data_IF_796859692696
#
_entry.id   IF_796859692696
#
_cell.length_a   1.000
_cell.length_b   1.000
_cell.length_c   1.000
_cell.angle_alpha   90.00
_cell.angle_beta   90.00
_cell.angle_gamma   90.00
#
_symmetry.space_group_name_H-M   'P 1'
#
loop_
_entity.id
_entity.type
_entity.pdbx_description
1 polymer ?
#
# COMPACT_ATOMS: atom_id res chain seq x y z
N UNK A 1 46.00 -29.37 21.77
CA UNK A 1 44.72 -29.47 20.97
C UNK A 1 44.39 -27.69 21.66
N UNK A 2 43.98 -26.96 20.73
CA UNK A 2 43.62 -25.43 21.27
C UNK A 2 42.13 -25.15 20.78
N UNK A 3 41.37 -24.88 21.39
CA UNK A 3 39.97 -24.62 21.31
C UNK A 3 39.90 -23.35 20.99
N UNK A 4 39.57 -23.75 19.70
CA UNK A 4 38.94 -22.65 18.99
C UNK A 4 37.67 -22.26 19.73
N UNK A 5 37.87 -20.95 19.86
CA UNK A 5 36.61 -19.77 20.25
C UNK A 5 36.10 -19.83 19.20
N UNK A 6 34.41 -20.11 18.96
CA UNK A 6 33.98 -19.66 18.02
C UNK A 6 33.54 -18.50 18.68
N UNK A 7 33.65 -17.28 17.54
CA UNK A 7 33.39 -16.18 18.07
C UNK A 7 31.97 -16.03 17.79
N UNK A 8 31.20 -15.52 18.89
CA UNK A 8 29.82 -15.37 18.37
C UNK A 8 29.71 -13.87 17.23
N UNK A 9 28.53 -13.84 16.77
CA UNK A 9 28.43 -12.64 15.76
C UNK A 9 28.39 -11.79 16.26
N UNK A 10 29.03 -10.56 16.70
CA UNK A 10 28.47 -9.52 17.00
C UNK A 10 27.30 -8.54 16.58
N UNK A 11 26.04 -8.14 17.35
CA UNK A 11 24.95 -7.62 16.99
C UNK A 11 25.44 -6.04 16.51
N UNK A 12 24.52 -6.19 15.30
CA UNK A 12 25.23 -4.71 14.59
C UNK A 12 24.79 -3.13 15.11
N UNK A 13 25.72 -2.31 15.13
CA UNK A 13 25.91 -1.08 15.21
C UNK A 13 24.39 -0.45 15.06
N UNK A 14 24.16 0.83 15.77
CA UNK A 14 23.29 1.75 15.65
C UNK A 14 23.49 1.99 13.88
N UNK A 15 24.39 2.52 13.89
CA UNK A 15 25.24 3.06 12.08
C UNK A 15 24.82 2.19 10.88
N UNK A 16 24.83 0.99 11.90
CA UNK A 16 25.29 -0.79 10.23
C UNK A 16 23.79 -0.70 10.62
N UNK A 17 23.04 -0.30 11.29
CA UNK A 17 21.17 -0.71 10.85
C UNK A 17 20.81 -0.15 10.14
N UNK A 18 21.08 1.31 10.75
CA UNK A 18 20.71 2.48 9.87
C UNK A 18 21.23 2.56 8.42
N UNK A 19 22.73 2.29 8.02
CA UNK A 19 22.73 2.24 6.59
C UNK A 19 21.72 0.98 6.23
N UNK A 20 21.84 -0.28 6.78
CA UNK A 20 20.86 -1.00 6.31
C UNK A 20 19.70 -0.48 5.97
N UNK A 21 18.84 0.19 6.61
CA UNK A 21 17.34 0.40 6.63
C UNK A 21 17.35 1.43 5.01
N UNK A 22 18.21 2.62 5.27
CA UNK A 22 18.61 3.35 4.08
C UNK A 22 18.83 2.74 2.68
N UNK A 23 19.62 1.89 2.55
CA UNK A 23 19.97 0.65 1.31
C UNK A 23 18.27 -0.14 1.10
N UNK A 24 17.49 -0.82 1.94
CA UNK A 24 16.38 -1.26 1.81
C UNK A 24 15.35 -0.04 1.26
N UNK A 25 15.08 0.84 1.46
CA UNK A 25 14.18 1.82 1.39
C UNK A 25 14.52 2.15 -0.25
N UNK A 26 15.82 2.84 -0.18
CA UNK A 26 16.26 3.12 -1.54
C UNK A 26 16.26 1.81 -2.62
N UNK A 27 16.01 0.68 -2.52
CA UNK A 27 15.92 -0.52 -3.63
C UNK A 27 14.33 -0.73 -3.30
N UNK A 28 13.45 -0.29 -2.38
CA UNK A 28 12.19 -0.31 -2.31
C UNK A 28 11.91 0.92 -3.63
N UNK A 29 12.26 2.21 -3.13
CA UNK A 29 11.97 2.92 -4.20
C UNK A 29 12.15 2.89 -6.00
N UNK A 30 13.21 2.75 -6.01
CA UNK A 30 13.90 2.02 -7.37
C UNK A 30 12.62 0.73 -7.49
N UNK A 31 12.30 0.07 -6.96
CA UNK A 31 11.11 -0.91 -7.80
C UNK A 31 10.26 -0.06 -7.77
N UNK A 32 9.83 0.77 -7.19
CA UNK A 32 8.25 1.78 -7.09
C UNK A 32 8.74 2.92 -8.33
N UNK A 33 10.10 3.48 -8.11
CA UNK A 33 9.61 3.99 -9.75
C UNK A 33 9.82 3.49 -11.11
N UNK A 34 10.65 2.20 -11.37
CA UNK A 34 10.16 1.58 -12.52
C UNK A 34 8.53 0.96 -12.26
N UNK A 35 7.79 0.85 -11.25
CA UNK A 35 6.46 0.49 -11.68
C UNK A 35 5.53 1.58 -11.33
N UNK A 36 5.92 3.07 -11.88
CA UNK A 36 5.54 4.16 -11.66
C UNK A 36 5.71 4.10 -13.49
N UNK A 37 6.87 4.06 -13.85
CA UNK A 37 6.65 4.02 -15.61
C UNK A 37 5.85 3.22 -15.90
N UNK A 38 5.64 2.41 -15.84
CA UNK A 38 4.88 1.01 -16.16
C UNK A 38 3.30 1.59 -16.06
N UNK A 39 3.01 1.86 -15.00
CA UNK A 39 1.54 2.13 -14.50
C UNK A 39 0.80 3.22 -15.08
N UNK A 40 1.71 4.38 -15.20
CA UNK A 40 1.47 5.81 -15.89
C UNK A 40 0.98 5.31 -17.55
N UNK A 41 1.54 4.47 -17.36
CA UNK A 41 0.96 4.44 -19.36
C UNK A 41 -0.68 3.72 -19.33
N UNK A 42 -0.94 3.20 -18.06
CA UNK A 42 -2.35 2.86 -18.08
C UNK A 42 -3.83 3.49 -18.55
N UNK A 43 -4.13 3.46 -19.13
CA UNK A 43 -5.98 3.84 -19.43
C UNK A 43 -6.67 3.52 -18.14
N UNK A 44 -7.86 4.60 -18.17
CA UNK A 44 -8.79 4.31 -16.89
C UNK A 44 -9.28 3.38 -16.76
N UNK A 45 -9.61 2.65 -18.20
CA UNK A 45 -10.15 1.21 -17.61
C UNK A 45 -9.55 0.43 -17.60
N UNK A 46 -8.61 0.49 -17.81
CA UNK A 46 -7.51 -0.36 -17.02
C UNK A 46 -7.18 -0.54 -15.68
N UNK A 47 -7.03 0.68 -15.41
CA UNK A 47 -6.78 0.83 -14.06
C UNK A 47 -7.98 0.68 -13.36
N UNK A 48 -9.15 0.98 -13.53
CA UNK A 48 -10.30 0.67 -12.69
C UNK A 48 -10.87 -1.22 -12.78
N UNK A 49 -10.37 -1.69 -13.95
CA UNK A 49 -10.61 -2.94 -13.71
C UNK A 49 -9.55 -3.78 -13.06
N UNK A 50 -8.21 -3.07 -12.81
CA UNK A 50 -7.05 -3.88 -11.74
C UNK A 50 -7.52 -3.26 -10.44
N UNK A 51 -8.27 -1.99 -9.91
CA UNK A 51 -8.46 -1.67 -8.60
C UNK A 51 -10.17 -2.99 -8.46
N UNK A 52 -10.52 -2.59 -9.60
CA UNK A 52 -11.81 -4.19 -9.38
C UNK A 52 -11.63 -5.43 -8.54
N UNK A 53 -10.31 -5.71 -9.29
CA UNK A 53 -10.06 -7.20 -9.03
C UNK A 53 -9.17 -7.47 -7.96
N UNK A 54 -8.51 -6.18 -7.64
CA UNK A 54 -7.27 -6.22 -6.20
C UNK A 54 -8.71 -6.00 -4.75
N UNK A 55 -9.17 -5.39 -5.03
CA UNK A 55 -10.78 -5.12 -4.10
C UNK A 55 -11.23 -7.18 -3.97
N UNK A 56 -11.98 -7.36 -5.25
CA UNK A 56 -12.45 -8.68 -5.00
C UNK A 56 -11.21 -9.71 -4.51
N UNK A 57 -10.13 -9.49 -4.64
CA UNK A 57 -9.26 -10.65 -3.95
C UNK A 57 -8.85 -10.63 -2.48
N UNK A 58 -8.98 -9.12 -2.25
CA UNK A 58 -9.03 -8.45 -0.69
C UNK A 58 -10.08 -9.58 -0.10
N UNK A 59 -11.33 -8.90 -0.92
CA UNK A 59 -12.94 -9.04 0.43
C UNK A 59 -12.51 -10.60 0.23
N UNK A 60 -12.51 -11.47 -0.76
CA UNK A 60 -12.06 -13.03 -0.51
C UNK A 60 -11.33 -13.52 0.86
N UNK A 61 -10.08 -12.70 1.35
CA UNK A 61 -9.98 -12.78 2.43
C UNK A 61 -9.88 -12.07 3.55
N UNK A 62 -11.37 -11.32 3.66
CA UNK A 62 -11.60 -10.38 4.76
C UNK A 62 -11.52 -10.98 6.13
N UNK A 63 -12.20 -12.03 6.18
CA UNK A 63 -12.23 -12.80 7.59
C UNK A 63 -10.94 -13.50 8.23
N UNK A 64 -10.03 -13.80 7.17
CA UNK A 64 -8.40 -14.47 7.14
C UNK A 64 -7.56 -13.71 7.90
N UNK A 65 -8.05 -12.12 7.08
CA UNK A 65 -6.75 -11.44 6.97
C UNK A 65 -7.38 -10.52 9.03
N UNK A 66 -8.34 -10.72 9.51
CA UNK A 66 -9.06 -10.67 10.47
C UNK A 66 -8.78 -11.26 11.71
N UNK A 67 -8.68 -12.39 11.50
CA UNK A 67 -8.06 -13.03 12.49
C UNK A 67 -6.77 -13.35 12.47
N UNK A 68 -5.92 -13.22 11.26
CA UNK A 68 -4.83 -12.89 11.58
C UNK A 68 -4.39 -11.78 12.35
N UNK A 69 -5.05 -10.50 12.14
CA UNK A 69 -4.43 -9.31 12.69
C UNK A 69 -4.97 -9.25 14.42
N UNK A 70 -6.04 -9.73 14.59
CA UNK A 70 -6.23 -10.09 16.32
C UNK A 70 -5.28 -10.69 17.04
N UNK A 71 -4.61 -12.23 15.89
CA UNK A 71 -3.94 -13.22 16.35
C UNK A 71 -2.44 -12.12 16.51
N UNK A 72 -1.72 -11.58 16.04
CA UNK A 72 -0.65 -10.65 15.77
C UNK A 72 -1.13 -9.56 16.57
N UNK A 73 -2.15 -8.68 16.36
CA UNK A 73 -1.70 -7.26 17.29
C UNK A 73 -2.58 -7.52 18.61
N UNK A 74 -3.34 -8.62 18.96
CA UNK A 74 -3.83 -8.83 20.53
C UNK A 74 -4.76 -7.31 20.11
N UNK A 75 -5.40 -6.80 19.58
CA UNK A 75 -6.15 -5.87 19.44
C UNK A 75 -7.24 -6.11 18.89
N UNK A 76 -8.96 -5.70 19.33
CA UNK A 76 -9.94 -5.89 18.84
C UNK A 76 -10.33 -7.13 18.58
N UNK A 77 -12.06 -6.90 18.07
CA UNK A 77 -12.34 -8.63 17.59
C UNK A 77 -12.33 -8.55 16.25
N UNK A 78 -12.38 -9.77 15.94
CA UNK A 78 -12.38 -10.34 14.61
C UNK A 78 -13.68 -10.05 13.51
N UNK A 79 -14.68 -10.01 14.46
CA UNK A 79 -15.94 -9.47 13.51
C UNK A 79 -15.95 -8.04 13.41
N UNK A 80 -15.47 -7.39 13.94
CA UNK A 80 -15.10 -5.28 13.85
C UNK A 80 -14.32 -5.63 12.60
N UNK A 81 -12.55 -6.06 12.62
CA UNK A 81 -11.82 -6.18 11.84
C UNK A 81 -12.54 -6.86 10.26
N UNK A 82 -13.45 -7.82 10.42
CA UNK A 82 -13.96 -8.25 8.99
C UNK A 82 -14.90 -7.14 8.15
N UNK A 83 -15.58 -6.69 9.28
CA UNK A 83 -16.56 -5.58 8.41
C UNK A 83 -15.24 -4.22 8.31
N UNK A 84 -14.45 -3.86 8.72
CA UNK A 84 -13.78 -2.63 8.80
C UNK A 84 -12.95 -3.70 7.14
N UNK A 85 -12.43 -4.65 6.86
CA UNK A 85 -12.16 -4.93 5.82
C UNK A 85 -12.83 -5.22 4.61
N UNK A 86 -14.17 -5.41 4.61
CA UNK A 86 -15.16 -5.74 3.88
C UNK A 86 -15.04 -3.84 3.42
N UNK A 87 -15.45 -3.30 4.63
CA UNK A 87 -15.78 -1.67 4.22
C UNK A 87 -14.66 -0.77 3.43
N UNK A 88 -13.52 -1.24 3.59
CA UNK A 88 -12.78 -1.05 2.58
C UNK A 88 -12.60 -1.58 1.84
N UNK A 89 -12.75 -2.73 1.05
CA UNK A 89 -13.07 -3.38 -0.56
C UNK A 89 -14.32 -2.81 -1.28
N UNK A 90 -15.84 -2.68 -0.73
CA UNK A 90 -16.62 -2.42 -1.03
C UNK A 90 -16.69 -0.93 -0.75
N UNK A 91 -17.05 -0.06 -0.24
CA UNK A 91 -17.31 1.75 0.34
C UNK A 91 -15.96 1.86 -0.62
N UNK A 92 -15.01 1.57 -0.44
CA UNK A 92 -13.36 2.60 -1.01
C UNK A 92 -13.59 2.21 -2.76
N UNK A 93 -14.07 1.19 -3.29
CA UNK A 93 -13.75 0.76 -4.17
C UNK A 93 -15.47 1.14 -5.21
N UNK A 94 -16.63 1.22 -4.61
CA UNK A 94 -17.76 1.67 -5.22
C UNK A 94 -17.37 3.19 -5.10
N UNK A 95 -16.68 3.90 -4.16
CA UNK A 95 -16.26 5.33 -4.54
C UNK A 95 -15.51 5.82 -5.58
N UNK A 96 -14.65 5.20 -5.51
CA UNK A 96 -13.43 4.94 -6.51
C UNK A 96 -14.11 5.08 -7.68
N UNK A 97 -15.01 3.92 -8.28
CA UNK A 97 -15.48 3.48 -9.42
C UNK A 97 -15.97 4.98 -10.57
N UNK A 98 -16.32 5.75 -9.69
CA UNK A 98 -16.99 6.99 -10.17
C UNK A 98 -16.10 8.05 -10.70
N UNK A 99 -14.77 7.90 -10.18
CA UNK A 99 -13.86 8.90 -9.95
C UNK A 99 -12.94 8.47 -11.57
N UNK A 100 -12.93 10.00 -11.85
CA UNK A 100 -11.96 10.03 -12.78
C UNK A 100 -10.30 10.12 -12.67
N UNK A 101 -9.43 9.40 -12.76
CA UNK A 101 -8.18 9.57 -12.21
C UNK A 101 -7.12 9.32 -13.19
N UNK A 102 -7.26 9.72 -14.28
CA UNK A 102 -6.44 9.50 -15.56
C UNK A 102 -6.56 10.94 -16.85
N UNK A 103 -5.95 11.07 -17.44
CA UNK A 103 -5.95 12.08 -17.55
C UNK A 103 -6.73 13.64 -17.84
N UNK A 104 -7.30 14.07 -18.41
CA UNK A 104 -8.46 15.55 -18.91
C UNK A 104 -9.46 14.48 -17.68
N UNK A 105 -9.46 15.32 -15.95
CA UNK A 105 -10.54 14.79 -15.38
C UNK A 105 -11.62 16.44 -15.38
N UNK A 106 -11.05 16.95 -15.90
CA UNK A 106 -12.13 18.57 -15.50
C UNK A 106 -11.54 19.37 -16.67
N UNK A 107 -12.82 19.84 -17.57
CA UNK A 107 -12.37 20.80 -18.91
C UNK A 107 -13.55 22.30 -18.25
N UNK A 108 -12.69 23.28 -17.92
CA UNK A 108 -13.07 24.19 -18.03
C UNK A 108 -13.14 25.53 -19.07
N UNK A 109 -14.44 25.54 -19.90
CA UNK A 109 -13.94 26.52 -21.09
C UNK A 109 -14.37 27.68 -20.95
N UNK A 110 -14.88 28.22 -19.56
CA UNK A 110 -15.17 29.78 -19.49
C UNK A 110 -13.59 30.30 -19.04
N UNK A 111 -12.63 29.66 -17.86
CA UNK A 111 -11.33 29.98 -17.69
C UNK A 111 -10.74 29.87 -19.07
N UNK A 112 -10.97 28.48 -19.76
CA UNK A 112 -9.53 27.58 -20.58
C UNK A 112 -8.83 27.26 -20.20
N UNK A 113 -9.40 26.47 -18.76
CA UNK A 113 -8.39 25.66 -18.05
C UNK A 113 -8.26 23.84 -17.99
N UNK A 114 -8.08 22.92 -18.14
CA UNK A 114 -8.24 21.75 -17.95
C UNK A 114 -7.20 21.00 -16.65
N UNK A 115 -7.72 20.42 -16.27
CA UNK A 115 -7.54 19.48 -15.00
C UNK A 115 -7.11 18.41 -15.81
N UNK A 116 -5.56 17.67 -15.00
CA UNK A 116 -5.13 16.61 -15.79
C UNK A 116 -4.20 15.59 -14.36
N UNK A 117 -5.24 14.66 -14.12
CA UNK A 117 -4.57 13.49 -13.56
C UNK A 117 -3.30 12.60 -13.93
N UNK A 118 -2.84 13.02 -12.81
CA UNK A 118 -1.03 12.37 -12.91
C UNK A 118 -1.06 11.94 -11.37
N UNK A 119 -0.08 10.90 -11.86
CA UNK A 119 0.16 10.26 -10.20
C UNK A 119 1.78 10.63 -9.25
N UNK A 120 1.59 11.08 -8.09
CA UNK A 120 2.51 12.13 -7.28
C UNK A 120 3.64 11.31 -7.43
N UNK A 121 3.95 10.05 -7.93
CA UNK A 121 5.21 9.29 -7.53
C UNK A 121 5.12 8.07 -6.46
N UNK A 122 5.69 7.70 -5.88
CA UNK A 122 5.96 6.60 -4.59
C UNK A 122 5.04 7.15 -3.38
N UNK A 123 4.62 6.06 -3.43
CA UNK A 123 3.78 6.88 -1.62
C UNK A 123 4.67 6.15 -0.22
N UNK A 124 4.71 6.70 0.47
CA UNK A 124 4.87 6.15 1.85
C UNK A 124 4.08 5.36 2.81
N UNK A 125 2.91 4.53 2.74
CA UNK A 125 2.04 3.79 3.03
C UNK A 125 2.31 3.47 4.32
N UNK A 126 2.07 4.68 5.74
CA UNK A 126 2.28 3.89 7.10
C UNK A 126 0.92 3.11 7.38
N UNK A 127 0.91 2.21 8.11
CA UNK A 127 -0.06 1.06 8.68
C UNK A 127 0.14 1.27 10.21
N UNK A 128 -0.83 1.18 10.77
CA UNK A 128 -1.28 1.52 12.35
C UNK A 128 -0.80 -0.42 13.00
N UNK A 129 -0.92 -0.23 14.12
CA UNK A 129 -1.47 -1.64 14.99
C UNK A 129 -2.65 -1.86 15.24
N UNK A 130 -3.13 -1.20 15.35
CA UNK A 130 -5.21 -1.01 15.58
C UNK A 130 -5.74 -1.35 14.24
N UNK A 131 -5.44 -1.06 13.00
CA UNK A 131 -6.19 -1.42 11.73
C UNK A 131 -4.82 -1.81 10.67
N UNK A 132 -4.30 -2.94 10.73
CA UNK A 132 -3.23 -2.87 9.94
C UNK A 132 -3.70 -3.82 8.48
N UNK A 133 -4.69 -4.36 8.57
CA UNK A 133 -5.26 -4.68 7.20
C UNK A 133 -6.28 -4.31 6.63
N UNK A 134 -7.24 -3.68 7.35
CA UNK A 134 -8.67 -2.73 6.50
C UNK A 134 -7.02 -0.82 6.31
N UNK A 135 -6.22 -0.91 6.54
CA UNK A 135 -5.51 0.00 6.54
C UNK A 135 -4.43 -0.41 4.75
N UNK A 136 -4.26 -1.36 4.97
CA UNK A 136 -3.20 -2.11 3.91
C UNK A 136 -4.14 -1.95 2.90
N UNK A 137 -5.56 -2.73 3.27
CA UNK A 137 -6.42 -2.37 1.51
C UNK A 137 -6.51 -1.47 1.39
N UNK A 138 -7.28 -0.54 1.64
CA UNK A 138 -7.60 0.92 1.39
C UNK A 138 -6.68 1.63 1.01
N UNK A 139 -5.18 1.43 1.13
CA UNK A 139 -4.39 2.52 0.30
C UNK A 139 -3.54 1.91 -0.24
N UNK A 140 -3.48 0.64 -0.43
CA UNK A 140 -3.81 0.03 -1.51
C UNK A 140 -4.65 0.60 -3.01
N UNK A 141 -5.84 -0.33 -2.48
CA UNK A 141 -6.83 0.58 -3.66
C UNK A 141 -7.00 1.99 -4.08
N UNK A 142 -6.63 3.23 -3.02
CA UNK A 142 -6.49 4.11 -3.85
C UNK A 142 -5.14 4.62 -4.36
N UNK A 143 -4.19 3.98 -4.03
CA UNK A 143 -2.72 4.21 -4.95
C UNK A 143 -3.12 3.51 -6.38
N UNK A 144 -3.29 2.50 -6.68
CA UNK A 144 -3.54 1.63 -7.36
C UNK A 144 -4.74 2.77 -8.34
N UNK A 145 -5.74 3.19 -8.05
CA UNK A 145 -6.36 4.11 -8.48
C UNK A 145 -6.17 5.50 -9.37
N UNK A 146 -5.07 5.76 -8.19
CA UNK A 146 -4.27 7.02 -8.74
C UNK A 146 -2.54 6.31 -9.73
N UNK A 147 -2.63 5.56 -9.85
CA UNK A 147 -1.54 4.64 -10.79
C UNK A 147 0.13 5.02 -9.88
N UNK A 148 -0.09 5.16 -8.53
CA UNK A 148 0.98 5.34 -7.63
C UNK A 148 1.24 4.21 -6.96
N UNK A 149 2.33 3.74 -7.10
CA UNK A 149 3.45 3.12 -6.38
C UNK A 149 3.36 3.21 -4.85
N UNK A 150 2.94 2.14 -4.15
CA UNK A 150 2.81 2.03 -2.19
C UNK A 150 3.77 1.45 -1.87
N UNK A 151 4.52 2.24 -1.06
CA UNK A 151 5.77 1.15 -0.03
C UNK A 151 4.98 0.75 1.35
N UNK A 152 4.68 -0.12 1.94
CA UNK A 152 4.22 -0.01 2.99
C UNK A 152 4.76 0.16 4.56
N UNK A 153 5.00 0.92 5.00
CA UNK A 153 5.75 0.74 6.58
C UNK A 153 4.46 0.35 7.62
N UNK A 154 5.11 -0.66 8.17
CA UNK A 154 4.41 -1.80 9.26
C UNK A 154 5.15 -1.15 10.47
N UNK A 155 3.94 -0.82 11.70
CA UNK A 155 4.52 -0.83 12.78
C UNK A 155 4.99 -1.94 13.46
N UNK A 156 5.90 -1.98 13.84
CA UNK A 156 7.21 -2.73 14.66
C UNK A 156 6.64 -3.39 15.71
N UNK A 157 5.70 -3.48 16.19
CA UNK A 157 4.77 -4.54 17.40
C UNK A 157 4.02 -4.97 17.51
#
# INVERSE_FOLDING_TARGET
MADAKKEEPTKPTPEEKLAAAEAEVDALVKKGLKALDDFEKLDQKQVDRIVAKASVAALNKHLVLAKMAVEETHRGLVEDKATKNIFACEHVTNYLAGQKTVGIIREDDVMGIDEIAEPVGVVAGVTPVTNPTSTAIFKSLIALKTRCPIIFGFHPG
#
